data_IF_817534940100
#
_entry.id   IF_817534940100
#
_cell.length_a   1.000
_cell.length_b   1.000
_cell.length_c   1.000
_cell.angle_alpha   90.00
_cell.angle_beta   90.00
_cell.angle_gamma   90.00
#
_symmetry.space_group_name_H-M   'P 1'
#
loop_
_entity.id
_entity.type
_entity.pdbx_description
1 polymer ?
#
# COMPACT_ATOMS: atom_id res chain seq x y z
N UNK A 1 -3.87 31.32 -22.69
CA UNK A 1 -3.44 29.94 -23.39
C UNK A 1 -3.06 29.35 -21.88
N UNK A 2 -3.72 28.29 -21.86
CA UNK A 2 -3.17 26.95 -21.10
C UNK A 2 -3.15 26.08 -21.84
N UNK A 3 -1.93 25.97 -21.35
CA UNK A 3 -0.70 24.87 -21.93
C UNK A 3 -1.63 23.44 -21.06
N UNK A 4 -1.85 22.79 -22.71
CA UNK A 4 -2.33 21.39 -22.55
C UNK A 4 -0.99 20.84 -22.14
N UNK A 5 -1.40 19.68 -21.24
CA UNK A 5 -0.86 18.67 -20.61
C UNK A 5 0.04 18.16 -21.50
N UNK A 6 -0.77 17.73 -22.59
CA UNK A 6 0.18 17.08 -23.61
C UNK A 6 1.45 17.89 -24.59
N UNK A 7 1.42 18.90 -24.30
CA UNK A 7 2.58 20.33 -24.77
C UNK A 7 3.64 19.79 -23.83
N UNK A 8 3.15 19.74 -22.28
CA UNK A 8 4.12 19.51 -21.40
C UNK A 8 4.96 18.46 -22.02
N UNK A 9 4.59 17.50 -21.78
CA UNK A 9 4.93 16.07 -21.76
C UNK A 9 6.06 16.04 -23.23
N UNK A 10 5.86 16.71 -24.41
CA UNK A 10 6.75 16.73 -25.63
C UNK A 10 8.34 17.54 -25.16
N UNK A 11 7.93 18.65 -24.20
CA UNK A 11 8.71 19.31 -23.97
C UNK A 11 9.87 19.12 -22.94
N UNK A 12 9.48 17.94 -22.36
CA UNK A 12 9.84 17.71 -21.16
C UNK A 12 11.36 16.52 -21.81
N UNK A 13 12.57 16.94 -21.58
CA UNK A 13 13.58 15.90 -22.52
C UNK A 13 13.56 14.24 -21.90
N UNK A 14 13.20 13.09 -22.44
CA UNK A 14 13.29 11.95 -22.37
C UNK A 14 14.46 11.68 -21.40
N UNK A 15 15.72 12.07 -21.03
CA UNK A 15 16.88 12.04 -20.69
C UNK A 15 17.07 12.35 -19.28
N UNK A 16 15.78 13.25 -18.71
CA UNK A 16 16.13 13.58 -17.37
C UNK A 16 15.44 12.84 -16.49
N UNK A 17 16.00 12.21 -15.36
CA UNK A 17 15.82 11.37 -14.28
C UNK A 17 14.28 12.31 -13.80
N UNK A 18 13.36 11.11 -13.54
CA UNK A 18 12.03 11.86 -13.03
C UNK A 18 11.83 11.36 -11.99
N UNK A 19 13.04 10.83 -10.92
CA UNK A 19 11.94 10.13 -9.85
C UNK A 19 12.65 10.90 -8.65
N UNK A 20 12.02 10.98 -7.31
CA UNK A 20 12.87 11.51 -6.59
C UNK A 20 13.97 11.00 -5.79
N UNK A 21 14.51 10.04 -5.79
CA UNK A 21 15.41 9.03 -5.48
C UNK A 21 16.64 9.00 -6.46
N UNK A 22 17.88 8.89 -5.91
CA UNK A 22 18.94 8.95 -7.33
C UNK A 22 18.76 7.48 -8.07
N UNK A 23 19.70 7.32 -9.43
CA UNK A 23 20.07 6.36 -9.75
C UNK A 23 21.39 5.63 -9.08
N UNK A 24 20.68 4.18 -8.47
CA UNK A 24 21.54 3.64 -7.76
C UNK A 24 22.00 2.03 -8.76
N UNK A 25 22.81 1.76 -8.18
CA UNK A 25 23.66 0.34 -8.67
C UNK A 25 22.88 -0.80 -7.88
N UNK A 26 22.07 -1.46 -8.54
CA UNK A 26 21.70 -3.25 -8.46
C UNK A 26 22.55 -3.60 -7.40
N UNK A 27 23.75 -3.62 -7.57
CA UNK A 27 24.65 -4.57 -6.90
C UNK A 27 25.10 -3.73 -5.13
N UNK A 28 25.71 -2.66 -5.31
CA UNK A 28 26.52 -1.97 -4.73
C UNK A 28 25.56 -0.84 -3.70
N UNK A 29 24.61 -0.58 -4.30
CA UNK A 29 23.46 0.68 -3.97
C UNK A 29 24.77 2.19 -4.44
N UNK A 30 25.72 1.98 -4.91
CA UNK A 30 26.14 3.30 -5.70
C UNK A 30 25.75 3.96 -6.54
N UNK A 31 25.42 5.39 -6.16
CA UNK A 31 24.69 6.60 -6.77
C UNK A 31 25.56 7.02 -8.38
N UNK A 32 24.56 6.22 -9.29
CA UNK A 32 25.01 6.55 -10.90
C UNK A 32 24.52 8.09 -12.10
N UNK A 33 24.27 8.39 -10.85
CA UNK A 33 24.19 9.83 -11.49
C UNK A 33 25.47 10.69 -11.95
N UNK A 34 25.16 11.22 -13.28
CA UNK A 34 26.44 11.70 -14.49
C UNK A 34 27.53 11.08 -14.56
N UNK A 35 27.36 10.14 -14.71
CA UNK A 35 28.73 8.60 -15.02
C UNK A 35 28.44 8.66 -16.45
N UNK A 36 29.95 9.31 -16.94
CA UNK A 36 29.93 9.03 -18.53
C UNK A 36 30.21 7.32 -19.17
N UNK A 37 30.12 6.40 -18.43
CA UNK A 37 30.36 5.35 -18.66
C UNK A 37 28.99 3.99 -18.33
N UNK A 38 28.81 3.69 -18.97
CA UNK A 38 27.60 2.40 -18.43
C UNK A 38 28.20 1.21 -17.14
N UNK A 39 28.87 1.97 -16.54
CA UNK A 39 29.60 0.40 -15.19
C UNK A 39 29.90 1.26 -13.81
N UNK A 40 29.40 0.65 -12.69
CA UNK A 40 29.81 1.31 -12.04
C UNK A 40 31.32 1.17 -11.23
N UNK A 41 31.91 2.09 -10.67
CA UNK A 41 33.29 2.33 -10.83
C UNK A 41 33.41 1.68 -8.81
N UNK A 42 32.64 1.39 -8.05
CA UNK A 42 32.65 1.05 -6.86
C UNK A 42 32.63 -0.80 -7.44
N UNK A 43 31.74 -1.59 -8.16
CA UNK A 43 31.72 -2.96 -8.19
C UNK A 43 32.40 -3.13 -9.48
N UNK A 44 32.42 -2.71 -10.21
CA UNK A 44 32.39 -3.19 -11.71
C UNK A 44 31.10 -3.22 -12.25
N UNK A 45 30.33 -3.49 -11.94
CA UNK A 45 29.32 -3.85 -12.77
C UNK A 45 28.51 -3.07 -14.34
N UNK A 46 28.78 -3.55 -15.22
CA UNK A 46 28.35 -2.80 -16.39
C UNK A 46 26.26 -2.97 -15.95
N UNK A 47 25.89 -1.60 -16.44
CA UNK A 47 24.09 -1.12 -16.38
C UNK A 47 24.01 -0.52 -17.44
N UNK A 48 22.72 -0.98 -17.67
CA UNK A 48 21.99 -0.27 -18.33
C UNK A 48 21.41 0.89 -17.80
N UNK A 49 21.47 2.24 -18.43
CA UNK A 49 20.38 3.53 -17.42
C UNK A 49 19.02 2.60 -17.94
N UNK A 50 18.43 2.33 -18.91
CA UNK A 50 16.95 1.83 -19.17
C UNK A 50 16.41 0.42 -18.06
N UNK A 51 17.29 -0.16 -17.72
CA UNK A 51 17.05 -0.94 -16.68
C UNK A 51 17.21 -0.48 -15.26
N UNK A 52 18.10 0.42 -15.05
CA UNK A 52 18.03 1.40 -13.88
C UNK A 52 16.61 2.43 -13.46
N UNK A 53 16.55 2.82 -14.37
CA UNK A 53 14.97 3.97 -14.94
C UNK A 53 14.07 2.88 -14.42
N UNK A 54 13.99 1.58 -15.25
CA UNK A 54 13.00 0.49 -14.97
C UNK A 54 12.55 0.22 -13.50
N UNK A 55 13.75 -0.17 -12.85
CA UNK A 55 13.69 -0.67 -11.37
C UNK A 55 13.52 0.35 -10.96
N UNK A 56 14.15 1.74 -10.87
CA UNK A 56 13.70 2.79 -10.04
C UNK A 56 11.74 3.18 -10.23
N UNK A 57 11.74 2.97 -11.50
CA UNK A 57 9.99 3.51 -11.87
C UNK A 57 9.19 2.31 -11.29
N UNK A 58 9.65 0.98 -11.05
CA UNK A 58 9.39 0.01 -10.05
C UNK A 58 8.97 0.24 -8.49
N UNK A 59 9.87 0.69 -8.11
CA UNK A 59 10.33 0.88 -6.63
C UNK A 59 9.54 2.35 -6.27
N UNK A 60 9.23 3.14 -7.60
CA UNK A 60 8.36 4.42 -7.41
C UNK A 60 6.91 4.24 -7.12
N UNK A 61 6.68 3.11 -7.90
CA UNK A 61 5.50 2.46 -8.21
C UNK A 61 4.84 1.85 -6.44
N UNK A 62 5.51 1.24 -6.42
CA UNK A 62 5.60 0.33 -4.66
C UNK A 62 5.36 1.60 -4.21
N UNK A 63 6.13 2.50 -3.54
CA UNK A 63 6.71 3.48 -2.88
C UNK A 63 4.64 4.45 -2.96
N UNK A 64 4.85 4.68 -3.82
CA UNK A 64 3.11 5.41 -3.78
C UNK A 64 2.42 4.22 -3.57
N UNK A 65 1.99 3.05 -4.23
CA UNK A 65 0.99 2.72 -3.43
C UNK A 65 0.87 2.63 -2.15
N UNK A 66 1.96 2.40 -1.09
CA UNK A 66 1.94 2.39 0.30
C UNK A 66 1.48 3.45 0.72
N UNK A 67 1.64 5.27 0.15
CA UNK A 67 1.07 6.25 0.69
C UNK A 67 -0.05 5.70 1.46
N UNK A 68 -1.03 5.66 0.73
CA UNK A 68 -2.26 4.75 0.68
C UNK A 68 -2.93 3.60 1.62
N UNK A 69 -1.72 2.95 2.00
CA UNK A 69 -2.02 1.86 2.47
C UNK A 69 -2.52 2.33 4.40
N UNK A 70 -2.21 3.24 4.97
CA UNK A 70 -2.45 3.18 6.14
C UNK A 70 -3.76 3.92 6.43
N UNK A 71 -3.98 4.61 4.85
CA UNK A 71 -5.93 5.70 4.79
C UNK A 71 -6.10 3.88 4.74
N UNK A 72 -6.24 2.87 3.55
CA UNK A 72 -7.03 1.83 3.42
C UNK A 72 -7.13 0.77 4.65
N UNK A 73 -5.94 0.78 5.00
CA UNK A 73 -6.20 -0.33 6.60
C UNK A 73 -7.14 0.67 7.73
N UNK A 74 -6.85 1.86 7.88
CA UNK A 74 -7.80 2.63 8.71
C UNK A 74 -9.70 2.24 8.16
N UNK A 75 -9.70 2.87 7.00
CA UNK A 75 -10.93 2.42 6.42
C UNK A 75 -11.42 1.17 6.71
N UNK A 76 -11.08 0.11 6.59
CA UNK A 76 -10.96 -1.42 6.70
C UNK A 76 -11.59 -1.17 8.59
N UNK A 77 -10.29 -0.88 9.00
CA UNK A 77 -10.82 -0.69 10.48
C UNK A 77 -12.67 -0.17 10.90
N UNK A 78 -12.61 1.15 10.16
CA UNK A 78 -13.55 1.78 10.92
C UNK A 78 -15.15 0.80 10.07
N UNK A 79 -14.70 0.48 9.10
CA UNK A 79 -16.01 -0.52 8.53
C UNK A 79 -15.94 -1.29 9.17
N UNK A 80 -14.70 -2.26 9.81
CA UNK A 80 -15.30 -3.56 10.63
C UNK A 80 -15.58 -3.09 11.95
N UNK A 81 -14.88 -2.19 12.89
CA UNK A 81 -15.74 -1.75 14.10
C UNK A 81 -17.34 -1.25 14.05
N UNK A 82 -17.73 -0.41 12.75
CA UNK A 82 -18.98 -0.23 12.15
C UNK A 82 -20.20 -1.68 12.53
N UNK A 83 -19.34 -2.57 11.70
CA UNK A 83 -20.37 -4.09 11.50
C UNK A 83 -20.36 -4.66 12.64
N UNK A 84 -19.43 -4.59 13.69
CA UNK A 84 -19.22 -5.44 15.06
C UNK A 84 -20.32 -4.38 15.99
N UNK A 85 -20.37 -2.70 16.22
CA UNK A 85 -21.70 -2.31 16.51
C UNK A 85 -22.91 -2.49 16.00
N UNK A 86 -22.89 -3.22 14.56
CA UNK A 86 -24.60 -3.04 13.99
C UNK A 86 -24.39 -4.35 14.66
N UNK A 87 -23.84 -5.32 14.35
CA UNK A 87 -23.60 -6.89 15.33
C UNK A 87 -24.43 -7.03 16.83
N UNK A 88 -23.71 -6.10 17.44
CA UNK A 88 -24.43 -6.10 18.59
C UNK A 88 -25.05 -5.18 19.21
N UNK A 89 -25.62 -4.18 18.30
CA UNK A 89 -27.28 -3.82 18.14
C UNK A 89 -28.42 -4.64 17.79
N UNK A 90 -27.90 -5.12 17.13
CA UNK A 90 -28.93 -5.82 16.43
C UNK A 90 -29.07 -7.70 17.46
N UNK A 91 -28.64 -7.43 18.51
CA UNK A 91 -28.61 -8.35 19.27
C UNK A 91 -29.65 -8.20 20.21
N UNK A 92 -30.35 -6.78 20.43
CA UNK A 92 -31.69 -6.34 21.74
C UNK A 92 -32.22 -6.87 20.61
N UNK A 93 -33.28 -7.23 21.74
CA UNK A 93 -34.31 -8.13 21.55
C UNK A 93 -35.71 -7.67 20.35
N UNK A 94 -35.44 -6.72 19.64
CA UNK A 94 -36.52 -5.44 18.88
C UNK A 94 -37.01 -6.36 17.65
N UNK A 95 -36.33 -7.26 16.70
CA UNK A 95 -36.34 -7.82 15.96
C UNK A 95 -36.12 -8.77 15.07
N UNK A 96 -36.44 -10.20 14.78
CA UNK A 96 -36.04 -11.31 14.88
C UNK A 96 -36.26 -11.64 13.18
N UNK A 97 -36.50 -11.22 11.84
CA UNK A 97 -36.25 -11.58 10.75
C UNK A 97 -35.43 -10.56 9.96
N UNK A 98 -34.79 -9.23 10.80
CA UNK A 98 -33.57 -8.47 9.96
C UNK A 98 -32.07 -9.24 9.69
N UNK A 99 -32.31 -10.32 10.83
CA UNK A 99 -30.79 -10.32 11.47
C UNK A 99 -30.42 -11.15 10.79
N UNK A 100 -30.51 -11.71 10.02
CA UNK A 100 -29.82 -12.85 9.05
C UNK A 100 -29.16 -11.95 7.56
N UNK A 101 -29.97 -11.36 7.56
CA UNK A 101 -29.27 -10.11 6.17
C UNK A 101 -28.12 -8.98 6.81
N UNK A 102 -28.15 -8.85 8.14
CA UNK A 102 -27.30 -8.50 8.90
C UNK A 102 -26.05 -8.98 8.89
N UNK A 103 -25.60 -10.29 9.88
CA UNK A 103 -25.22 -10.94 9.72
C UNK A 103 -24.53 -11.29 8.77
N UNK A 104 -24.47 -11.55 7.69
CA UNK A 104 -24.25 -11.44 6.18
C UNK A 104 -23.62 -10.03 5.40
N UNK A 105 -23.67 -9.37 5.70
CA UNK A 105 -23.37 -8.24 5.34
C UNK A 105 -22.13 -7.94 6.69
N UNK A 106 -22.21 -8.46 7.90
CA UNK A 106 -21.28 -8.36 8.80
C UNK A 106 -19.81 -9.20 8.64
N UNK A 107 -20.47 -10.49 7.69
CA UNK A 107 -19.10 -11.53 6.90
C UNK A 107 -18.28 -10.71 6.14
N UNK A 108 -19.15 -9.95 5.07
CA UNK A 108 -18.65 -9.06 3.64
C UNK A 108 -17.91 -7.98 4.11
N UNK A 109 -18.62 -7.22 5.34
CA UNK A 109 -17.37 -6.44 5.79
C UNK A 109 -15.89 -7.06 6.92
N UNK A 110 -16.25 -7.94 7.51
CA UNK A 110 -14.71 -9.01 7.97
C UNK A 110 -14.10 -9.25 6.80
N UNK A 111 -14.12 -9.55 5.86
CA UNK A 111 -13.44 -10.04 4.72
C UNK A 111 -12.83 -8.88 4.07
N UNK A 112 -13.53 -7.90 3.80
CA UNK A 112 -13.29 -6.69 3.37
C UNK A 112 -11.93 -5.73 4.23
N UNK A 113 -12.32 -6.01 5.40
CA UNK A 113 -11.42 -5.47 6.65
C UNK A 113 -9.92 -6.32 6.82
N UNK A 114 -10.39 -7.57 6.15
CA UNK A 114 -8.96 -8.42 6.02
C UNK A 114 -8.19 -8.23 4.59
N UNK A 115 -9.00 -8.70 3.71
CA UNK A 115 -8.10 -7.98 2.65
C UNK A 115 -7.46 -6.27 2.50
N UNK A 116 -8.19 -5.16 3.35
CA UNK A 116 -7.07 -4.00 3.77
C UNK A 116 -6.50 -4.11 4.41
N UNK A 117 -6.51 -4.88 5.65
CA UNK A 117 -5.65 -4.72 6.78
C UNK A 117 -3.99 -5.70 6.28
N UNK A 118 -4.28 -6.54 5.05
CA UNK A 118 -3.30 -7.35 4.68
C UNK A 118 -2.47 -6.47 3.87
N UNK A 119 -2.47 -5.29 3.15
CA UNK A 119 -2.21 -4.61 2.36
C UNK A 119 -0.71 -4.39 3.24
N UNK A 120 -1.04 -3.95 4.42
CA UNK A 120 0.50 -3.04 5.40
C UNK A 120 1.36 -4.56 5.60
N UNK A 121 1.33 -5.43 4.91
CA UNK A 121 2.13 -6.38 5.34
C UNK A 121 2.83 -6.35 3.87
N UNK A 122 2.93 -5.74 2.83
CA UNK A 122 3.24 -5.61 1.78
C UNK A 122 4.76 -4.29 1.93
N UNK A 123 4.99 -4.04 3.00
CA UNK A 123 5.41 -2.92 3.32
C UNK A 123 6.90 -3.66 3.33
N UNK A 124 7.03 -5.11 3.61
CA UNK A 124 8.44 -5.89 4.00
C UNK A 124 8.70 -6.14 3.03
N UNK A 125 8.28 -5.72 1.45
CA UNK A 125 9.07 -6.12 0.39
C UNK A 125 9.91 -4.91 -0.05
N UNK A 126 9.85 -4.10 0.42
CA UNK A 126 10.52 -2.53 0.42
C UNK A 126 11.89 -2.67 0.53
N UNK A 127 13.04 -2.50 -0.32
CA UNK A 127 14.21 -2.66 0.37
C UNK A 127 14.50 -1.15 1.45
N UNK A 128 15.80 -1.41 2.23
CA UNK A 128 15.68 -0.62 3.32
C UNK A 128 16.03 0.99 2.59
N UNK A 129 16.48 1.33 1.55
CA UNK A 129 17.19 2.38 0.93
C UNK A 129 15.89 3.27 0.91
N UNK A 130 14.83 2.79 0.31
CA UNK A 130 13.52 3.53 -0.27
C UNK A 130 12.90 3.86 0.66
N UNK A 131 12.92 3.38 2.00
CA UNK A 131 11.98 3.65 3.30
C UNK A 131 11.92 5.13 3.11
N UNK A 132 12.87 5.59 3.29
CA UNK A 132 13.58 6.83 3.46
C UNK A 132 12.15 8.49 2.74
N UNK A 133 11.90 7.53 1.81
CA UNK A 133 10.85 8.42 0.45
C UNK A 133 9.59 7.99 0.97
N UNK A 134 9.41 7.06 1.78
CA UNK A 134 8.06 6.72 2.24
C UNK A 134 7.89 8.19 3.04
N UNK A 135 7.06 8.97 3.40
CA UNK A 135 6.86 10.18 4.03
C UNK A 135 6.67 10.14 5.31
N UNK A 136 6.47 10.91 6.30
CA UNK A 136 6.35 11.23 7.89
C UNK A 136 5.79 9.81 8.80
N UNK A 137 4.95 9.37 7.83
CA UNK A 137 4.19 8.44 8.77
C UNK A 137 4.21 6.73 8.36
N UNK A 138 5.62 6.49 8.96
CA UNK A 138 5.84 4.70 8.47
C UNK A 138 4.43 3.92 8.91
N UNK A 139 4.13 3.01 8.15
CA UNK A 139 3.29 2.16 7.82
C UNK A 139 3.20 1.77 9.42
N UNK A 140 1.90 1.45 10.00
CA UNK A 140 1.36 1.22 11.45
C UNK A 140 1.19 -0.10 11.17
N UNK A 141 2.12 -1.34 11.60
CA UNK A 141 1.94 -2.41 11.90
C UNK A 141 0.72 -3.09 12.78
N UNK A 142 0.37 -2.04 13.55
CA UNK A 142 -0.28 -2.85 14.59
C UNK A 142 -1.54 -2.48 14.00
N UNK A 143 -1.81 -1.16 13.49
CA UNK A 143 -3.22 -0.94 13.15
C UNK A 143 -3.80 -2.52 11.55
N UNK A 144 -2.32 -3.02 11.06
CA UNK A 144 -2.96 -4.18 9.99
C UNK A 144 -3.28 -4.84 10.61
N UNK A 145 -2.63 -5.62 11.88
CA UNK A 145 -2.85 -6.81 12.83
C UNK A 145 -4.35 -6.80 13.42
N UNK A 146 -4.72 -5.51 13.87
CA UNK A 146 -5.95 -5.02 14.88
C UNK A 146 -7.19 -4.87 13.77
N UNK A 147 -6.91 -4.59 12.42
CA UNK A 147 -7.49 -5.04 11.63
C UNK A 147 -8.20 -6.39 11.21
N UNK A 148 -7.37 -7.32 10.64
CA UNK A 148 -7.28 -8.47 10.67
C UNK A 148 -7.87 -9.13 11.91
N UNK A 149 -7.78 -9.01 12.99
CA UNK A 149 -8.05 -10.12 14.31
C UNK A 149 -9.86 -9.48 14.59
N UNK A 150 -10.04 -8.62 14.45
CA UNK A 150 -11.51 -8.45 14.57
C UNK A 150 -11.76 -8.59 13.16
N UNK A 151 -11.68 -8.25 12.27
CA UNK A 151 -12.22 -8.78 10.95
C UNK A 151 -12.62 -10.10 10.78
N UNK A 152 -11.53 -10.84 11.96
CA UNK A 152 -11.83 -12.48 11.47
C UNK A 152 -12.84 -13.22 12.95
N UNK A 153 -12.50 -12.20 13.69
CA UNK A 153 -13.62 -12.41 14.80
C UNK A 153 -15.36 -12.10 14.51
N UNK A 154 -15.32 -11.37 13.37
CA UNK A 154 -16.36 -11.11 12.38
C UNK A 154 -17.18 -12.20 11.58
N UNK A 155 -16.44 -12.71 11.14
CA UNK A 155 -16.27 -14.49 10.49
C UNK A 155 -16.74 -15.30 11.63
N UNK A 156 -16.64 -15.44 12.86
CA UNK A 156 -16.74 -15.93 13.78
C UNK A 156 -17.79 -16.06 14.82
N UNK A 157 -18.45 -14.41 15.05
CA UNK A 157 -19.16 -14.56 15.67
C UNK A 157 -20.60 -14.86 15.33
N UNK A 158 -21.57 -14.88 13.96
CA UNK A 158 -22.38 -15.16 13.87
C UNK A 158 -22.71 -16.92 14.16
N UNK A 159 -21.70 -17.89 14.42
CA UNK A 159 -21.47 -19.30 14.93
C UNK A 159 -21.45 -19.57 16.47
N UNK A 160 -21.35 -18.12 17.25
CA UNK A 160 -21.30 -18.66 18.59
C UNK A 160 -22.61 -18.29 19.19
N UNK A 161 -23.39 -17.53 18.53
CA UNK A 161 -24.97 -16.96 19.09
C UNK A 161 -25.97 -18.21 18.56
N UNK A 162 -25.46 -19.16 17.76
CA UNK A 162 -26.21 -20.09 16.77
C UNK A 162 -26.62 -21.25 18.28
#
# INVERSE_FOLDING_TARGET
MSLTYDHLEHLRPKDEWRFPFPPTCGTCGYNLTGLPKNRCPECGTAFDMREVRRKAAETWALVLRLQHVNHDARLGLYIVLGAWAMVGLTRLPIMPGILRWLDLLAIGAGMLGMVLGSQVFKVRRIPPWARAYIGDREPDQLLGVWTLLLGLSLLIAPWWLM
#
